data_IF_630441526390
#
_entry.id   IF_630441526390
#
_cell.length_a   1.000
_cell.length_b   1.000
_cell.length_c   1.000
_cell.angle_alpha   90.00
_cell.angle_beta   90.00
_cell.angle_gamma   90.00
#
_symmetry.space_group_name_H-M   'P 1'
#
loop_
_entity.id
_entity.type
_entity.pdbx_description
1 polymer ?
#
# COMPACT_ATOMS: atom_id res chain seq x y z
N UNK A 1 38.93 -18.20 -11.20
CA UNK A 1 37.77 -18.46 -10.75
C UNK A 1 37.33 -17.40 -10.22
N UNK A 2 37.69 -16.19 -10.32
CA UNK A 2 36.74 -15.38 -9.20
C UNK A 2 35.40 -14.84 -10.28
N UNK A 3 35.77 -14.64 -11.36
CA UNK A 3 34.77 -14.21 -12.37
C UNK A 3 33.58 -15.07 -12.09
N UNK A 4 33.56 -16.29 -11.90
CA UNK A 4 32.42 -16.76 -11.79
C UNK A 4 31.76 -16.64 -10.70
N UNK A 5 32.50 -16.62 -9.42
CA UNK A 5 31.69 -16.09 -8.49
C UNK A 5 30.86 -15.20 -8.63
N UNK A 6 31.74 -13.98 -9.42
CA UNK A 6 30.77 -12.77 -9.13
C UNK A 6 29.63 -12.80 -10.09
N UNK A 7 29.39 -13.65 -11.10
CA UNK A 7 28.25 -13.64 -11.52
C UNK A 7 27.65 -14.68 -11.03
N UNK A 8 27.86 -15.88 -10.35
CA UNK A 8 27.23 -16.39 -9.53
C UNK A 8 26.20 -15.28 -8.26
N UNK A 9 26.94 -14.52 -7.91
CA UNK A 9 26.32 -14.18 -6.34
C UNK A 9 25.24 -12.59 -7.17
N UNK A 10 25.66 -12.35 -8.46
CA UNK A 10 24.84 -11.36 -9.03
C UNK A 10 23.58 -12.60 -9.21
N UNK A 11 23.62 -13.77 -9.83
CA UNK A 11 22.47 -13.97 -10.04
C UNK A 11 21.56 -14.49 -8.95
N UNK A 12 21.91 -14.50 -7.57
CA UNK A 12 21.52 -14.69 -6.08
C UNK A 12 20.47 -13.96 -5.75
N UNK A 13 20.81 -12.61 -6.12
CA UNK A 13 20.08 -11.39 -5.66
C UNK A 13 18.74 -11.04 -6.76
N UNK A 14 18.34 -12.15 -7.52
CA UNK A 14 16.98 -11.73 -8.32
C UNK A 14 15.67 -12.21 -7.58
N UNK A 15 15.73 -11.30 -6.25
CA UNK A 15 14.68 -11.56 -5.29
C UNK A 15 13.28 -10.49 -5.69
N UNK A 16 12.48 -11.50 -6.08
CA UNK A 16 10.91 -10.95 -6.61
C UNK A 16 10.15 -10.07 -5.62
N UNK A 17 10.02 -8.92 -5.44
CA UNK A 17 9.48 -8.18 -4.86
C UNK A 17 8.19 -8.51 -5.03
N UNK A 18 7.26 -10.04 -4.36
CA UNK A 18 5.97 -9.42 -4.25
C UNK A 18 5.08 -8.34 -3.15
N UNK A 19 4.53 -7.30 -3.43
CA UNK A 19 4.43 -6.30 -3.27
C UNK A 19 2.77 -6.33 -2.31
N UNK A 20 2.77 -5.82 -1.20
CA UNK A 20 1.63 -6.27 -0.38
C UNK A 20 0.97 -4.79 -0.39
N UNK A 21 -0.55 -4.46 -1.25
CA UNK A 21 -0.82 -2.53 -0.63
C UNK A 21 -2.47 -2.90 -0.23
N UNK A 22 -2.33 -1.99 0.52
CA UNK A 22 -3.40 -1.68 1.03
C UNK A 22 -4.81 -0.97 0.60
N UNK A 23 -5.72 -1.53 0.36
CA UNK A 23 -6.51 -0.42 -0.30
C UNK A 23 -7.91 -0.72 0.44
N UNK A 24 -8.75 0.63 0.75
CA UNK A 24 -10.35 0.76 1.31
C UNK A 24 -10.83 0.18 0.35
N UNK A 25 -12.23 -0.55 1.17
CA UNK A 25 -13.35 -1.06 0.28
C UNK A 25 -14.93 -0.25 -0.33
N UNK A 26 -15.19 -0.52 -1.09
CA UNK A 26 -16.16 0.48 -1.91
C UNK A 26 -16.94 0.52 -1.30
N UNK A 27 -18.39 1.11 -0.83
CA UNK A 27 -19.76 0.93 -0.46
C UNK A 27 -19.35 0.59 1.19
N UNK A 28 -18.12 1.38 1.90
CA UNK A 28 -18.20 1.79 2.82
C UNK A 28 -18.73 2.86 3.32
N UNK A 29 -19.36 3.42 4.42
CA UNK A 29 -19.89 4.99 4.38
C UNK A 29 -18.71 5.99 5.00
N UNK A 30 -18.63 7.12 4.24
CA UNK A 30 -17.51 8.09 4.39
C UNK A 30 -17.36 8.43 6.03
N UNK A 31 -18.28 8.37 6.59
CA UNK A 31 -17.63 8.75 8.20
C UNK A 31 -16.52 7.35 8.98
N UNK A 32 -17.00 6.08 8.54
CA UNK A 32 -15.79 4.67 8.16
C UNK A 32 -14.39 4.98 7.65
N UNK A 33 -14.48 5.47 6.52
CA UNK A 33 -13.49 5.95 5.59
C UNK A 33 -12.44 7.28 6.19
N UNK A 34 -13.35 8.45 7.21
CA UNK A 34 -12.71 9.37 7.61
C UNK A 34 -11.82 8.79 9.13
N UNK A 35 -12.47 8.10 9.53
CA UNK A 35 -11.97 7.10 10.60
C UNK A 35 -10.80 6.48 10.36
N UNK A 36 -10.89 5.92 9.50
CA UNK A 36 -9.11 5.11 9.01
C UNK A 36 -8.34 6.29 8.32
N UNK A 37 -8.80 6.88 7.91
CA UNK A 37 -7.84 8.16 7.81
C UNK A 37 -7.20 8.92 9.01
N UNK A 38 -7.57 9.35 9.69
CA UNK A 38 -7.28 10.02 10.91
C UNK A 38 -6.32 8.70 11.98
N UNK A 39 -7.04 7.42 12.29
CA UNK A 39 -6.50 6.55 12.89
C UNK A 39 -5.40 6.47 12.37
N UNK A 40 -5.17 6.18 10.87
CA UNK A 40 -4.04 6.01 9.79
C UNK A 40 -2.59 7.30 9.85
N UNK A 41 -3.10 8.06 9.99
CA UNK A 41 -2.22 9.39 10.29
C UNK A 41 -1.53 9.78 11.51
N UNK A 42 -2.95 9.69 12.36
CA UNK A 42 -1.90 9.42 13.97
C UNK A 42 -1.14 8.53 14.29
N UNK A 43 -1.14 7.46 13.57
CA UNK A 43 -0.22 6.35 14.01
C UNK A 43 0.49 5.83 13.12
N UNK A 44 0.78 6.64 12.18
CA UNK A 44 2.27 6.79 11.71
C UNK A 44 2.90 7.07 9.86
N UNK A 45 1.69 6.68 9.70
CA UNK A 45 1.22 6.78 8.17
C UNK A 45 1.74 8.36 7.71
N UNK A 46 2.57 8.63 6.46
CA UNK A 46 2.26 9.88 6.08
C UNK A 46 1.29 10.28 4.93
N UNK A 47 0.42 11.29 6.00
CA UNK A 47 -0.46 12.16 4.82
C UNK A 47 -0.52 13.11 4.65
N UNK A 48 1.07 13.71 4.10
CA UNK A 48 1.23 15.11 3.53
C UNK A 48 0.63 15.24 2.40
N UNK A 49 0.25 14.17 1.17
CA UNK A 49 0.17 13.98 0.17
C UNK A 49 -1.64 13.92 0.13
N UNK A 50 -2.24 13.69 0.79
CA UNK A 50 -3.82 13.81 0.80
C UNK A 50 -4.33 15.26 1.32
N UNK A 51 -3.63 15.59 1.76
CA UNK A 51 -4.81 17.37 2.49
C UNK A 51 -4.61 17.83 1.33
N UNK A 52 -4.90 19.34 1.17
CA UNK A 52 -5.61 20.30 0.05
C UNK A 52 -3.55 20.82 -0.08
N UNK A 53 -3.78 20.56 -1.37
CA UNK A 53 -1.95 21.32 -2.02
C UNK A 53 -1.19 19.73 -1.97
N UNK A 54 -1.21 18.74 -1.56
CA UNK A 54 -0.79 17.07 -1.44
C UNK A 54 -0.41 16.60 -2.73
N UNK A 55 0.55 15.82 -3.28
CA UNK A 55 0.47 15.39 -4.75
C UNK A 55 -0.38 14.45 -4.53
N UNK A 56 -0.69 13.78 -3.99
CA UNK A 56 -2.06 12.67 -4.01
C UNK A 56 -3.74 13.46 -3.87
N UNK A 57 -3.49 14.46 -3.58
CA UNK A 57 -4.91 15.29 -3.03
C UNK A 57 -6.11 14.85 -4.12
N UNK A 58 -5.82 14.42 -5.67
CA UNK A 58 -6.56 14.30 -6.33
C UNK A 58 -6.62 12.50 -7.02
N UNK A 59 -7.77 12.30 -7.02
CA UNK A 59 -9.39 12.71 -7.20
C UNK A 59 -9.39 13.17 -5.50
N UNK A 60 -10.19 14.23 -5.21
CA UNK A 60 -10.65 14.61 -4.31
C UNK A 60 -11.86 13.90 -3.43
N UNK A 61 -11.61 12.88 -2.97
CA UNK A 61 -12.58 11.94 -2.54
C UNK A 61 -11.95 11.04 -1.12
N UNK A 62 -12.99 10.91 -0.55
CA UNK A 62 -12.46 10.27 1.11
C UNK A 62 -12.07 8.94 0.42
N UNK A 63 -12.43 7.80 -0.21
CA UNK A 63 -12.25 6.70 -0.40
C UNK A 63 -10.56 6.75 -0.83
N UNK A 64 -10.29 7.77 -1.97
CA UNK A 64 -9.19 7.74 -2.32
C UNK A 64 -8.19 8.41 -1.14
N UNK A 65 -8.10 9.25 -0.44
CA UNK A 65 -7.58 9.64 0.61
C UNK A 65 -7.27 8.12 1.77
N UNK A 66 -8.46 7.70 2.15
CA UNK A 66 -8.53 6.24 2.56
C UNK A 66 -7.18 5.28 1.89
N UNK A 67 -7.30 5.32 0.53
CA UNK A 67 -6.59 4.03 0.30
C UNK A 67 -5.10 4.38 0.60
N UNK A 68 -5.12 5.78 0.21
CA UNK A 68 -3.18 6.13 0.06
C UNK A 68 -2.93 6.05 1.79
N UNK A 69 -4.12 6.83 2.74
CA UNK A 69 -3.78 6.73 4.25
C UNK A 69 -2.98 5.28 4.82
N UNK A 70 -4.21 4.32 4.12
CA UNK A 70 -4.12 3.19 4.73
C UNK A 70 -2.88 2.18 4.14
N UNK A 71 -2.80 2.51 3.16
CA UNK A 71 -1.66 2.11 2.25
C UNK A 71 -0.05 2.31 2.72
N UNK A 72 0.37 4.16 3.07
CA UNK A 72 1.05 4.41 3.80
C UNK A 72 1.52 4.35 5.50
N UNK A 73 0.19 3.81 5.96
CA UNK A 73 0.15 3.41 7.26
C UNK A 73 0.91 1.72 7.61
N UNK A 74 0.20 0.79 6.01
CA UNK A 74 0.60 -0.39 6.14
C UNK A 74 1.81 -0.61 5.65
N UNK A 75 2.03 0.13 4.75
CA UNK A 75 3.86 -0.01 4.31
C UNK A 75 4.61 0.51 5.59
N UNK A 76 4.61 1.52 6.35
CA UNK A 76 5.17 1.90 6.97
C UNK A 76 5.23 0.88 8.56
N UNK A 77 4.43 0.30 9.05
CA UNK A 77 4.00 0.14 9.87
C UNK A 77 3.78 -1.42 9.84
N UNK A 78 3.37 -1.79 8.55
CA UNK A 78 3.93 -3.69 8.29
C UNK A 78 4.94 -4.04 9.34
N UNK A 79 6.34 -3.69 9.00
CA UNK A 79 7.20 -4.75 9.90
C UNK A 79 7.36 -4.56 11.08
N UNK A 80 6.04 -3.99 11.88
CA UNK A 80 5.94 -4.21 13.63
C UNK A 80 4.43 -4.41 13.59
N UNK A 81 4.21 -5.26 12.79
CA UNK A 81 2.70 -6.01 12.51
C UNK A 81 1.25 -4.98 12.27
N UNK A 82 1.53 -4.45 11.67
CA UNK A 82 0.30 -3.60 11.08
C UNK A 82 -0.79 -4.34 10.39
N UNK A 83 -1.91 -4.43 10.47
CA UNK A 83 -2.81 -5.05 9.36
C UNK A 83 -3.55 -3.94 8.67
N UNK A 84 -4.08 -4.22 7.11
CA UNK A 84 -5.00 -3.25 6.59
C UNK A 84 -6.24 -4.23 6.73
N UNK A 85 -6.94 -4.50 8.21
CA UNK A 85 -8.41 -4.44 8.54
C UNK A 85 -9.08 -3.28 8.68
N UNK A 86 -8.78 -2.20 9.30
CA UNK A 86 -9.41 -1.33 9.71
C UNK A 86 -10.85 -1.67 9.63
N UNK A 87 -10.90 -2.25 10.77
CA UNK A 87 -12.14 -3.20 11.00
C UNK A 87 -13.11 -3.30 10.12
N UNK A 88 -12.70 -3.75 9.37
CA UNK A 88 -13.28 -4.41 8.12
C UNK A 88 -13.16 -3.32 6.82
N UNK A 89 -12.65 -1.89 7.13
CA UNK A 89 -12.89 -0.86 6.37
C UNK A 89 -12.28 -0.85 5.08
N UNK A 90 -10.89 -1.83 5.34
CA UNK A 90 -9.69 -1.94 4.18
C UNK A 90 -9.31 -3.74 4.09
N UNK A 91 -8.83 -4.12 2.97
CA UNK A 91 -8.27 -5.28 2.74
C UNK A 91 -6.64 -5.20 1.90
N UNK A 92 -6.20 -6.24 2.25
CA UNK A 92 -4.65 -6.22 1.29
C UNK A 92 -5.41 -6.74 0.10
N UNK A 93 -4.75 -6.19 -0.67
CA UNK A 93 -4.17 -6.76 -2.54
C UNK A 93 -2.93 -7.18 -2.21
N UNK A 94 -2.57 -8.00 -3.61
CA UNK A 94 -1.35 -8.35 -3.88
C UNK A 94 -1.25 -7.80 -5.09
N UNK A 95 -0.18 -6.78 -5.59
CA UNK A 95 0.09 -5.78 -6.53
C UNK A 95 0.40 -7.29 -7.52
N UNK A 96 -0.12 -7.66 -8.23
CA UNK A 96 0.24 -8.60 -9.70
C UNK A 96 1.87 -7.93 -10.32
N UNK A 97 2.53 -8.27 -10.89
CA UNK A 97 3.65 -7.58 -11.59
C UNK A 97 2.77 -7.24 -12.94
N UNK A 98 2.64 -5.99 -13.38
CA UNK A 98 2.13 -5.19 -14.44
C UNK A 98 2.98 -6.22 -15.91
N UNK A 99 3.21 -7.05 -15.84
CA UNK A 99 3.32 -8.03 -17.04
C UNK A 99 2.18 -9.36 -16.77
N UNK A 100 1.29 -9.13 -15.78
CA UNK A 100 0.50 -10.65 -15.36
C UNK A 100 -1.48 -10.02 -15.38
N UNK A 101 -1.19 -8.75 -15.64
CA UNK A 101 -2.87 -8.20 -16.02
C UNK A 101 -3.00 -8.78 -17.19
N UNK A 102 -2.82 -9.27 -18.23
CA UNK A 102 -3.42 -9.76 -19.13
C UNK A 102 -4.40 -11.16 -18.91
N UNK A 103 -4.08 -11.94 -17.74
CA UNK A 103 -5.02 -12.82 -17.96
C UNK A 103 -5.94 -13.13 -16.55
N UNK A 104 -6.68 -12.00 -16.21
CA UNK A 104 -8.31 -12.44 -15.82
C UNK A 104 -8.97 -11.69 -16.43
N UNK A 105 -9.71 -12.51 -17.60
CA UNK A 105 -10.89 -12.74 -18.22
C UNK A 105 -11.44 -13.65 -17.46
#
# INVERSE_FOLDING_TARGET
>A
MAFWVCLVLLLALSGHSSATYCVCKDGVGEGALQKTIDYACGSGADCSAIIQNGACYQPNTVKAHCDYAANSYYQRKGSTGATCDFNGVATTVAAVPSSSMLLTN
#
